data_IF_749156436365
#
_entry.id   IF_749156436365
#
_cell.length_a   1.000
_cell.length_b   1.000
_cell.length_c   1.000
_cell.angle_alpha   90.00
_cell.angle_beta   90.00
_cell.angle_gamma   90.00
#
_symmetry.space_group_name_H-M   'P 1'
#
loop_
_entity.id
_entity.type
_entity.pdbx_description
1 polymer ?
#
# COMPACT_ATOMS: atom_id res chain seq x y z
N UNK A 1 2.04 42.11 112.86
CA UNK A 1 2.26 43.97 112.65
C UNK A 1 0.15 44.25 111.98
N UNK A 2 -0.59 43.99 112.72
CA UNK A 2 -1.65 44.35 113.13
C UNK A 2 -1.86 46.56 112.85
N UNK A 3 -2.04 46.79 112.12
CA UNK A 3 -1.82 48.57 112.47
C UNK A 3 -3.21 48.54 112.80
N UNK A 4 -3.56 49.42 113.50
CA UNK A 4 -5.18 50.38 114.40
C UNK A 4 -5.63 50.88 113.46
N UNK A 5 -6.88 50.90 112.99
CA UNK A 5 -7.89 51.66 111.85
C UNK A 5 -8.34 52.69 112.64
N UNK A 6 -7.69 52.95 114.02
CA UNK A 6 -8.37 54.13 114.52
C UNK A 6 -6.61 55.29 114.48
N UNK A 7 -6.10 55.10 114.33
CA UNK A 7 -4.79 55.72 114.39
C UNK A 7 -4.85 57.17 113.38
N UNK A 8 -5.21 58.33 114.21
CA UNK A 8 -5.20 59.43 113.56
C UNK A 8 -3.73 59.70 112.37
N UNK A 9 -3.85 59.69 111.68
CA UNK A 9 -2.73 60.46 110.55
C UNK A 9 -2.69 61.73 110.87
N UNK A 10 -1.27 61.66 111.14
CA UNK A 10 -0.96 63.31 111.39
C UNK A 10 -1.10 64.18 110.04
N UNK A 11 -1.12 65.05 109.89
CA UNK A 11 -0.95 65.95 108.78
C UNK A 11 -0.05 65.67 107.98
N UNK A 12 1.16 65.50 107.74
CA UNK A 12 2.15 65.55 107.23
C UNK A 12 2.25 63.86 106.76
N UNK A 13 2.05 62.68 107.74
CA UNK A 13 1.66 61.19 106.66
C UNK A 13 0.46 61.22 106.22
N UNK A 14 -0.42 62.22 105.87
CA UNK A 14 -1.77 62.24 105.15
C UNK A 14 -1.19 62.90 103.64
N UNK A 15 -0.33 64.07 104.11
CA UNK A 15 0.37 64.72 102.77
C UNK A 15 1.62 63.58 102.13
N UNK A 16 2.12 62.91 103.29
CA UNK A 16 2.93 61.91 102.15
C UNK A 16 1.96 60.75 101.09
N UNK A 17 1.04 60.59 101.71
CA UNK A 17 0.26 59.43 101.44
C UNK A 17 -0.70 59.65 99.90
N UNK A 18 -1.06 60.73 100.58
CA UNK A 18 -1.69 61.74 98.81
C UNK A 18 -0.72 61.90 97.78
N UNK A 19 0.30 62.51 98.61
CA UNK A 19 1.12 63.10 97.48
C UNK A 19 2.09 61.44 96.61
N UNK A 20 2.30 60.79 97.25
CA UNK A 20 2.80 59.47 96.98
C UNK A 20 1.62 58.62 95.84
N UNK A 21 0.22 58.92 96.61
CA UNK A 21 -0.64 58.16 95.54
C UNK A 21 -0.98 59.24 94.47
N UNK A 22 -0.55 60.64 94.53
CA UNK A 22 -0.99 61.42 93.54
C UNK A 22 0.08 61.31 92.23
N UNK A 23 1.64 61.30 92.42
CA UNK A 23 2.46 60.63 92.20
C UNK A 23 2.48 59.01 91.35
N UNK A 24 2.06 58.09 91.88
CA UNK A 24 1.64 56.76 91.37
C UNK A 24 0.21 57.13 90.77
N UNK A 25 -0.78 57.81 90.29
CA UNK A 25 -1.85 58.18 90.01
C UNK A 25 -1.38 58.77 88.22
N UNK A 26 -0.32 59.93 88.63
CA UNK A 26 0.31 60.53 87.35
C UNK A 26 1.07 60.04 86.77
N UNK A 27 1.99 58.60 87.47
CA UNK A 27 2.39 58.06 86.87
C UNK A 27 2.06 56.67 86.17
N UNK A 28 0.83 55.93 86.57
CA UNK A 28 0.07 54.93 85.63
C UNK A 28 -0.68 55.76 84.33
N UNK A 29 -1.36 57.27 84.65
CA UNK A 29 -1.43 57.72 83.26
C UNK A 29 -0.36 58.22 82.36
N UNK A 30 0.59 58.44 83.13
CA UNK A 30 1.55 58.73 81.72
C UNK A 30 1.97 56.85 80.89
N UNK A 31 1.79 56.63 81.76
CA UNK A 31 2.08 54.84 81.35
C UNK A 31 0.93 54.39 80.69
N UNK A 32 -0.27 54.89 80.66
CA UNK A 32 -1.22 54.40 79.93
C UNK A 32 -1.32 55.48 78.56
N UNK A 33 -0.94 56.48 78.60
CA UNK A 33 -0.92 57.48 77.29
C UNK A 33 0.50 56.91 76.49
N UNK A 34 1.56 56.21 77.24
CA UNK A 34 2.51 55.69 76.37
C UNK A 34 2.26 54.29 75.75
N UNK A 35 1.15 53.76 76.66
CA UNK A 35 1.05 52.58 75.94
C UNK A 35 -0.39 52.34 74.60
N UNK A 36 -0.90 53.94 74.62
CA UNK A 36 -2.22 54.10 74.03
C UNK A 36 -1.38 54.65 72.59
N UNK A 37 -0.52 55.20 72.93
CA UNK A 37 0.42 55.67 71.75
C UNK A 37 1.12 54.89 71.03
N UNK A 38 1.63 53.88 71.08
CA UNK A 38 2.30 52.79 70.73
C UNK A 38 1.27 51.63 70.65
N UNK A 39 0.10 51.35 70.89
CA UNK A 39 -1.40 50.71 69.98
C UNK A 39 -1.46 51.55 68.87
N UNK A 40 -1.46 53.18 68.33
CA UNK A 40 -1.86 53.50 67.89
C UNK A 40 -1.11 53.47 66.69
N UNK A 41 0.08 53.93 66.90
CA UNK A 41 1.24 53.81 65.66
C UNK A 41 1.30 52.29 65.41
N UNK A 42 1.19 51.50 66.37
CA UNK A 42 1.01 49.99 65.38
C UNK A 42 -0.27 49.68 64.77
N UNK A 43 -1.32 50.52 65.15
CA UNK A 43 -2.59 49.86 64.30
C UNK A 43 -2.32 50.90 62.57
N UNK A 44 -1.66 52.36 62.95
CA UNK A 44 -1.56 52.92 61.63
C UNK A 44 -0.01 51.97 60.74
N UNK A 45 0.68 51.75 61.26
CA UNK A 45 1.41 50.84 60.23
C UNK A 45 0.82 49.64 59.50
N UNK A 46 0.06 49.07 60.61
CA UNK A 46 -0.71 47.85 60.07
C UNK A 46 -1.35 47.90 58.75
N UNK A 47 -2.77 49.11 59.29
CA UNK A 47 -3.10 49.61 58.30
C UNK A 47 -2.24 50.46 57.02
N UNK A 48 -1.72 50.81 56.89
CA UNK A 48 -0.89 51.13 55.63
C UNK A 48 -0.34 49.72 54.59
N UNK A 49 0.00 48.58 55.42
CA UNK A 49 0.62 47.45 55.03
C UNK A 49 -0.78 46.48 54.55
N UNK A 50 -1.79 46.53 54.93
CA UNK A 50 -3.02 46.27 54.28
C UNK A 50 -3.54 46.60 52.92
N UNK A 51 -3.44 48.43 53.20
CA UNK A 51 -3.66 49.10 51.83
C UNK A 51 -2.28 48.67 50.46
N UNK A 52 -1.12 48.59 51.27
CA UNK A 52 -0.36 47.79 50.19
C UNK A 52 -0.62 46.83 49.93
N UNK A 53 -0.89 45.65 50.33
CA UNK A 53 -1.08 44.46 49.94
C UNK A 53 -2.42 44.72 49.36
N UNK A 54 -3.52 45.25 49.58
CA UNK A 54 -4.94 45.29 48.59
C UNK A 54 -4.38 45.75 47.62
N UNK A 55 -3.23 46.99 47.04
CA UNK A 55 -2.90 47.39 45.68
C UNK A 55 -2.28 46.11 45.08
N UNK A 56 -1.01 45.69 46.23
CA UNK A 56 -0.43 44.53 45.06
C UNK A 56 -1.35 43.13 45.00
N UNK A 57 -2.53 43.13 45.40
CA UNK A 57 -3.70 41.88 45.15
C UNK A 57 -4.09 42.46 43.86
N UNK A 58 -4.60 43.88 43.96
CA UNK A 58 -5.72 44.38 43.06
C UNK A 58 -4.58 44.63 41.52
N UNK A 59 -3.02 44.87 41.79
CA UNK A 59 -2.69 45.10 40.92
C UNK A 59 -2.11 43.92 39.76
N UNK A 60 -2.35 42.21 40.56
CA UNK A 60 -2.05 41.22 40.32
C UNK A 60 -3.57 40.50 39.75
N UNK A 61 -4.24 41.19 39.76
CA UNK A 61 -5.74 40.61 39.59
C UNK A 61 -5.73 41.89 37.84
N UNK A 62 -5.29 42.94 38.45
CA UNK A 62 -5.51 44.05 36.78
C UNK A 62 -4.26 43.59 35.98
N UNK A 63 -2.95 42.70 36.17
CA UNK A 63 -2.07 42.01 35.21
C UNK A 63 -3.27 41.37 34.47
N UNK A 64 -3.35 41.01 33.21
CA UNK A 64 -3.60 40.07 32.79
C UNK A 64 -3.20 38.79 32.75
N UNK A 65 -4.10 37.60 33.35
CA UNK A 65 -3.23 36.54 33.12
C UNK A 65 -2.44 36.32 31.66
N UNK A 66 -1.47 36.90 31.23
CA UNK A 66 -0.81 36.54 30.15
C UNK A 66 -0.77 34.97 29.90
N UNK A 67 -0.65 34.28 30.93
CA UNK A 67 -0.57 32.89 31.16
C UNK A 67 -1.85 32.10 30.97
N UNK A 68 -3.02 32.46 31.48
CA UNK A 68 -4.51 32.14 31.26
C UNK A 68 -4.89 32.50 29.89
N UNK A 69 -4.61 33.39 29.38
CA UNK A 69 -4.99 33.98 27.78
C UNK A 69 -4.48 33.20 26.57
N UNK A 70 -2.60 32.77 27.11
CA UNK A 70 -1.73 32.37 26.28
C UNK A 70 -2.42 31.08 26.16
N UNK A 71 -2.46 30.32 27.41
CA UNK A 71 -2.73 28.97 26.98
C UNK A 71 -3.84 28.52 27.02
N UNK A 72 -4.84 29.42 27.32
CA UNK A 72 -6.29 29.16 26.45
C UNK A 72 -6.32 28.77 24.97
N UNK A 73 -5.03 30.38 24.22
CA UNK A 73 -5.78 30.35 23.31
C UNK A 73 -4.81 28.79 22.20
N UNK A 74 -3.94 28.64 23.16
CA UNK A 74 -2.93 27.22 22.84
C UNK A 74 -3.53 26.51 23.11
N UNK A 75 -4.80 25.67 24.14
CA UNK A 75 -5.62 24.90 23.90
C UNK A 75 -6.91 24.57 23.17
N UNK A 76 -7.08 25.84 22.60
CA UNK A 76 -7.73 26.20 21.36
C UNK A 76 -7.45 25.69 19.87
N UNK A 77 -6.43 26.19 19.72
CA UNK A 77 -5.35 26.24 18.08
C UNK A 77 -5.29 24.46 19.24
N UNK A 78 -4.80 24.01 19.80
CA UNK A 78 -4.19 22.62 19.77
C UNK A 78 -5.98 21.56 19.41
N UNK A 79 -7.14 22.18 20.13
CA UNK A 79 -8.18 21.43 20.22
C UNK A 79 -8.88 21.57 18.54
N UNK A 80 -8.68 22.87 17.75
CA UNK A 80 -8.57 22.70 15.75
C UNK A 80 -7.74 22.25 15.59
N UNK A 81 -6.89 22.16 15.74
CA UNK A 81 -5.63 21.25 15.05
C UNK A 81 -5.80 19.75 15.46
N UNK A 82 -6.68 18.65 16.43
CA UNK A 82 -6.77 17.90 16.59
C UNK A 82 -8.29 17.26 15.72
N UNK A 83 -9.08 18.23 15.38
CA UNK A 83 -10.57 18.38 15.10
C UNK A 83 -10.11 18.27 13.50
N UNK A 84 -8.95 18.69 12.64
CA UNK A 84 -8.74 19.07 11.67
C UNK A 84 -8.41 17.37 11.14
N UNK A 85 -7.18 17.37 12.31
CA UNK A 85 -6.36 15.64 12.08
C UNK A 85 -7.43 14.79 12.13
N UNK A 86 -8.01 14.36 12.62
CA UNK A 86 -9.18 13.71 12.73
C UNK A 86 -10.41 13.56 11.56
N UNK A 87 -10.11 14.83 10.92
CA UNK A 87 -11.49 14.41 9.79
C UNK A 87 -10.66 14.08 8.70
N UNK A 88 -9.34 14.53 8.64
CA UNK A 88 -8.09 14.42 7.24
C UNK A 88 -7.73 12.90 7.64
N UNK A 89 -7.64 12.41 8.90
CA UNK A 89 -7.59 10.52 9.10
C UNK A 89 -8.93 10.11 8.80
N UNK A 90 -10.43 10.13 8.33
CA UNK A 90 -11.78 9.98 8.55
C UNK A 90 -11.65 9.58 6.68
N UNK A 91 -11.03 11.52 6.14
CA UNK A 91 -11.33 10.72 5.11
C UNK A 91 -9.74 9.86 4.10
N UNK A 92 -9.19 10.06 4.38
CA UNK A 92 -7.90 9.15 4.15
C UNK A 92 -8.29 7.23 4.46
N UNK A 93 -8.80 7.12 5.46
CA UNK A 93 -10.10 5.99 5.51
C UNK A 93 -10.49 5.72 4.76
N UNK A 94 -11.42 6.40 4.26
CA UNK A 94 -12.60 6.34 2.87
C UNK A 94 -11.92 6.32 1.88
N UNK A 95 -10.87 7.06 1.21
CA UNK A 95 -10.22 6.88 0.18
C UNK A 95 -9.80 5.54 0.45
N UNK A 96 -8.92 4.87 1.59
CA UNK A 96 -8.44 3.73 1.37
C UNK A 96 -9.56 2.73 1.13
N UNK A 97 -10.58 2.87 1.58
CA UNK A 97 -11.67 1.71 1.66
C UNK A 97 -12.22 1.78 -0.02
N UNK A 98 -12.28 2.83 -0.69
CA UNK A 98 -12.86 2.96 -2.10
C UNK A 98 -11.64 2.24 -2.81
N UNK A 99 -10.23 2.55 -2.91
CA UNK A 99 -8.99 1.99 -3.48
C UNK A 99 -9.27 0.45 -3.33
N UNK A 100 -9.44 0.18 -2.09
CA UNK A 100 -9.37 -1.06 -2.04
C UNK A 100 -11.05 -1.86 -2.29
N UNK A 101 -11.81 -1.47 -1.91
CA UNK A 101 -13.12 -2.15 -3.47
C UNK A 101 -13.12 -2.25 -4.55
N UNK A 102 -12.31 -0.72 -5.72
CA UNK A 102 -11.97 -0.71 -6.86
C UNK A 102 -10.99 -2.05 -7.58
N UNK A 103 -10.17 -2.07 -6.60
CA UNK A 103 -9.30 -3.61 -6.71
C UNK A 103 -9.90 -4.95 -6.50
N UNK A 104 -11.02 -4.69 -6.06
CA UNK A 104 -11.38 -6.76 -5.88
C UNK A 104 -11.47 -6.91 -7.17
N UNK A 105 -12.84 -6.07 -8.28
CA UNK A 105 -12.90 -6.61 -9.42
C UNK A 105 -11.52 -7.03 -10.24
N UNK A 106 -10.39 -6.12 -10.52
CA UNK A 106 -9.56 -6.26 -11.77
C UNK A 106 -8.51 -7.77 -10.80
N UNK A 107 -8.87 -7.94 -9.90
CA UNK A 107 -8.02 -9.07 -9.01
C UNK A 107 -8.78 -10.30 -9.47
N UNK A 108 -10.00 -10.64 -9.71
CA UNK A 108 -10.80 -11.02 -9.96
C UNK A 108 -10.71 -11.44 -11.12
N UNK A 109 -10.80 -10.18 -11.82
CA UNK A 109 -10.30 -10.39 -13.21
C UNK A 109 -9.14 -11.07 -14.10
N UNK A 110 -7.92 -10.59 -13.04
CA UNK A 110 -6.94 -11.25 -13.36
C UNK A 110 -6.87 -13.12 -12.63
N UNK A 111 -7.18 -13.24 -11.42
CA UNK A 111 -7.68 -15.06 -11.42
C UNK A 111 -8.46 -15.50 -13.00
N UNK A 112 -8.93 -15.11 -13.45
CA UNK A 112 -9.71 -15.44 -14.74
C UNK A 112 -8.60 -16.05 -15.76
N UNK A 113 -8.13 -14.60 -15.98
CA UNK A 113 -6.97 -14.64 -17.33
C UNK A 113 -6.19 -15.39 -16.97
N UNK A 114 -5.52 -16.02 -15.76
CA UNK A 114 -4.64 -16.63 -15.09
C UNK A 114 -5.15 -18.66 -15.35
N UNK A 115 -6.30 -18.68 -15.67
CA UNK A 115 -7.24 -19.96 -15.37
C UNK A 115 -6.85 -19.82 -17.18
N UNK A 116 -7.51 -19.16 -17.65
CA UNK A 116 -7.76 -19.11 -19.00
C UNK A 116 -6.46 -19.18 -20.02
N UNK A 117 -5.12 -18.58 -19.54
CA UNK A 117 -3.93 -18.88 -20.18
C UNK A 117 -3.76 -20.29 -19.64
N UNK A 118 -3.91 -20.89 -18.39
CA UNK A 118 -3.59 -21.99 -18.22
C UNK A 118 -4.28 -23.46 -19.40
N UNK A 119 -5.17 -23.18 -19.60
CA UNK A 119 -6.20 -23.51 -20.50
C UNK A 119 -5.86 -24.00 -21.94
N UNK A 120 -5.42 -22.13 -22.74
CA UNK A 120 -4.82 -22.37 -23.49
C UNK A 120 -3.75 -22.62 -23.85
N UNK A 121 -2.49 -22.90 -22.96
CA UNK A 121 -1.30 -23.31 -22.68
C UNK A 121 -1.73 -25.10 -22.97
N UNK A 122 -2.42 -25.49 -22.72
CA UNK A 122 -2.48 -26.98 -22.27
C UNK A 122 -3.74 -27.24 -23.91
N UNK A 123 -4.38 -26.54 -24.30
CA UNK A 123 -4.77 -26.90 -25.71
C UNK A 123 -3.59 -26.39 -26.79
N UNK A 124 -2.73 -25.56 -26.66
CA UNK A 124 -1.87 -25.33 -27.54
C UNK A 124 -0.56 -26.57 -27.30
N UNK A 125 -0.53 -27.43 -26.58
CA UNK A 125 0.15 -28.40 -26.61
C UNK A 125 -0.14 -29.61 -26.83
N UNK A 126 -1.67 -30.39 -27.01
CA UNK A 126 -2.53 -30.48 -27.32
C UNK A 126 -2.27 -30.46 -28.83
N UNK A 127 -2.32 -29.69 -29.73
CA UNK A 127 -2.39 -29.24 -30.89
C UNK A 127 -0.88 -29.56 -31.45
N UNK A 128 0.15 -28.93 -30.55
CA UNK A 128 1.58 -29.68 -30.96
C UNK A 128 1.61 -30.91 -31.28
N UNK A 129 0.88 -31.88 -29.92
CA UNK A 129 1.09 -32.99 -30.09
C UNK A 129 0.00 -33.81 -31.41
N UNK A 130 -0.54 -33.82 -31.83
CA UNK A 130 -1.68 -33.84 -33.04
C UNK A 130 -1.20 -33.63 -34.22
N UNK A 131 -0.28 -32.24 -34.27
CA UNK A 131 0.68 -31.99 -35.44
C UNK A 131 1.90 -32.84 -35.79
N UNK A 132 2.49 -33.32 -34.78
CA UNK A 132 3.68 -34.15 -34.29
C UNK A 132 3.33 -35.49 -34.95
N UNK A 133 2.56 -35.98 -34.59
CA UNK A 133 1.48 -37.44 -35.24
C UNK A 133 1.08 -37.69 -36.58
N UNK A 134 0.33 -36.01 -36.83
CA UNK A 134 -0.32 -36.21 -38.44
C UNK A 134 0.88 -35.91 -39.09
N UNK A 135 2.56 -35.24 -38.57
CA UNK A 135 3.71 -35.23 -39.59
C UNK A 135 4.25 -36.87 -39.48
N UNK A 136 4.26 -37.49 -38.81
CA UNK A 136 4.57 -38.86 -38.45
C UNK A 136 3.74 -39.85 -39.55
N UNK A 137 2.81 -39.44 -39.33
CA UNK A 137 1.72 -40.01 -40.28
C UNK A 137 1.79 -39.64 -42.03
N UNK A 138 2.12 -38.73 -42.11
CA UNK A 138 2.72 -38.12 -43.69
C UNK A 138 3.73 -38.81 -44.04
N UNK A 139 5.48 -38.39 -43.74
CA UNK A 139 6.07 -39.75 -43.49
C UNK A 139 5.64 -40.95 -43.79
N UNK A 140 5.01 -41.60 -42.84
CA UNK A 140 4.84 -43.54 -42.81
C UNK A 140 3.92 -43.28 -44.13
N UNK A 141 2.92 -42.77 -44.73
CA UNK A 141 2.53 -42.67 -46.32
C UNK A 141 3.15 -42.45 -47.22
N UNK A 142 3.99 -41.64 -47.36
CA UNK A 142 4.66 -41.21 -48.40
C UNK A 142 6.23 -42.79 -48.32
N UNK A 143 6.48 -42.96 -46.92
CA UNK A 143 7.30 -44.38 -47.59
C UNK A 143 6.09 -45.64 -48.20
N UNK A 144 5.23 -45.37 -47.81
CA UNK A 144 5.00 -46.68 -48.60
C UNK A 144 4.06 -46.13 -50.09
N UNK A 145 3.94 -45.21 -50.06
CA UNK A 145 3.88 -45.27 -51.51
C UNK A 145 4.98 -44.95 -52.64
N UNK A 146 6.37 -44.73 -51.65
CA UNK A 146 7.74 -45.12 -52.32
C UNK A 146 8.14 -46.38 -52.73
N UNK A 147 7.58 -47.28 -51.61
CA UNK A 147 7.50 -48.76 -52.04
C UNK A 147 6.86 -49.46 -52.72
N UNK A 148 5.43 -49.09 -52.72
CA UNK A 148 4.55 -49.34 -54.27
C UNK A 148 5.06 -49.09 -55.56
N UNK A 149 5.55 -47.85 -55.54
CA UNK A 149 6.12 -47.23 -56.40
C UNK A 149 7.67 -47.72 -56.81
N UNK A 150 7.84 -48.44 -56.36
CA UNK A 150 9.30 -49.47 -56.47
C UNK A 150 8.87 -50.67 -57.10
N UNK A 151 7.67 -51.56 -56.14
CA UNK A 151 7.29 -52.50 -56.32
C UNK A 151 6.83 -52.54 -57.89
N UNK A 152 6.03 -51.87 -58.08
CA UNK A 152 5.23 -51.81 -59.43
C UNK A 152 6.38 -51.37 -60.48
N UNK A 153 7.32 -50.63 -60.05
CA UNK A 153 8.61 -50.47 -61.51
C UNK A 153 9.21 -52.04 -61.69
N UNK A 154 9.44 -52.56 -60.55
CA UNK A 154 9.66 -53.96 -60.40
C UNK A 154 9.11 -55.15 -60.94
N UNK A 155 7.92 -54.85 -60.68
CA UNK A 155 6.60 -55.88 -61.71
C UNK A 155 6.64 -55.41 -62.67
N UNK A 156 6.59 -54.23 -63.55
CA UNK A 156 6.76 -53.71 -65.22
C UNK A 156 7.68 -54.30 -65.26
N UNK A 157 9.53 -53.76 -65.01
CA UNK A 157 10.54 -54.86 -65.52
C UNK A 157 10.62 -56.70 -65.47
N UNK A 158 9.75 -56.74 -64.59
CA UNK A 158 9.64 -58.35 -64.70
C UNK A 158 8.52 -58.53 -65.92
N UNK A 159 7.21 -58.09 -66.24
CA UNK A 159 6.60 -58.53 -67.55
C UNK A 159 7.60 -57.85 -68.44
N UNK A 160 7.95 -56.63 -68.84
CA UNK A 160 9.11 -56.36 -70.01
C UNK A 160 9.94 -57.77 -70.28
N UNK A 161 10.95 -57.78 -69.17
CA UNK A 161 11.64 -59.15 -69.68
C UNK A 161 10.84 -60.84 -70.14
N UNK A 162 9.81 -60.82 -69.23
CA UNK A 162 9.19 -61.99 -69.77
C UNK A 162 8.85 -62.18 -70.99
N UNK A 163 8.96 -60.25 -72.19
CA UNK A 163 8.36 -60.40 -73.58
C UNK A 163 9.71 -60.37 -74.49
N UNK A 164 10.79 -60.12 -74.09
CA UNK A 164 11.76 -60.37 -74.53
C UNK A 164 12.48 -61.70 -74.48
N UNK A 165 11.91 -62.55 -75.54
CA UNK A 165 12.58 -64.00 -75.70
C UNK A 165 13.71 -63.48 -77.20
N UNK A 166 14.96 -63.51 -76.51
CA UNK A 166 16.01 -62.96 -77.55
C UNK A 166 15.79 -64.19 -78.81
N UNK A 167 16.34 -63.71 -79.70
CA UNK A 167 16.47 -64.40 -80.93
C UNK A 167 17.10 -65.24 -80.44
N UNK A 168 16.72 -66.48 -80.59
CA UNK A 168 17.48 -67.93 -80.51
C UNK A 168 18.12 -67.95 -81.61
N UNK A 169 19.44 -66.91 -81.64
CA UNK A 169 20.49 -67.15 -82.64
C UNK A 169 21.29 -68.59 -82.45
N UNK A 170 20.58 -69.26 -83.80
CA UNK A 170 20.94 -70.59 -83.93
C UNK A 170 23.04 -70.89 -84.29
N UNK A 171 23.74 -70.20 -82.88
CA UNK A 171 25.39 -70.52 -83.47
C UNK A 171 25.27 -71.29 -84.39
N UNK A 172 25.83 -70.80 -85.87
CA UNK A 172 26.63 -71.60 -86.84
C UNK A 172 27.96 -71.19 -86.32
N UNK A 173 28.57 -72.61 -86.10
CA UNK A 173 29.91 -72.49 -86.16
C UNK A 173 30.82 -71.61 -87.78
N UNK A 174 31.37 -71.14 -87.24
CA UNK A 174 32.42 -70.20 -88.29
C UNK A 174 33.33 -69.28 -87.39
N UNK A 175 34.40 -69.92 -87.03
CA UNK A 175 35.88 -69.13 -86.69
C UNK A 175 36.00 -68.14 -87.56
N UNK A 176 37.58 -67.48 -87.12
CA UNK A 176 37.69 -66.33 -86.05
C UNK A 176 38.27 -65.11 -87.14
N UNK A 177 38.15 -63.79 -86.08
CA UNK A 177 39.27 -62.75 -86.12
C UNK A 177 39.22 -62.38 -87.81
N UNK A 178 39.90 -60.55 -87.39
CA UNK A 178 40.67 -59.80 -86.40
C UNK A 178 39.92 -58.81 -86.24
N UNK A 179 40.95 -57.96 -85.28
CA UNK A 179 40.56 -56.53 -84.90
C UNK A 179 41.51 -55.42 -85.61
N UNK A 180 40.58 -54.06 -85.73
CA UNK A 180 41.57 -52.93 -85.88
C UNK A 180 41.05 -51.85 -85.78
N UNK A 181 40.96 -50.88 -84.38
CA UNK A 181 41.58 -49.89 -83.82
C UNK A 181 40.82 -48.32 -85.35
N UNK A 182 40.61 -47.80 -84.62
CA UNK A 182 40.39 -46.50 -85.08
C UNK A 182 39.13 -45.06 -84.66
N UNK A 183 39.88 -44.81 -83.32
CA UNK A 183 39.56 -43.33 -82.60
C UNK A 183 39.10 -42.28 -84.11
N UNK A 184 38.72 -41.16 -83.52
CA UNK A 184 38.64 -40.05 -82.40
C UNK A 184 37.26 -39.30 -82.49
N UNK A 185 37.04 -38.96 -80.89
CA UNK A 185 36.04 -37.74 -80.41
C UNK A 185 36.24 -36.59 -81.30
N UNK A 186 35.19 -35.72 -80.90
CA UNK A 186 34.46 -34.84 -80.13
C UNK A 186 33.62 -33.65 -79.82
N UNK A 187 33.39 -33.56 -78.25
CA UNK A 187 32.62 -32.39 -77.93
C UNK A 187 31.28 -32.07 -78.01
N UNK A 188 30.14 -31.98 -77.26
CA UNK A 188 29.99 -30.83 -76.15
C UNK A 188 29.74 -31.18 -74.75
N UNK A 189 30.33 -30.29 -73.78
CA UNK A 189 29.90 -30.44 -72.56
C UNK A 189 29.56 -28.49 -71.78
N UNK A 190 29.45 -28.46 -70.88
CA UNK A 190 28.75 -28.48 -69.85
C UNK A 190 28.02 -27.29 -69.31
N UNK A 191 26.56 -27.45 -68.98
CA UNK A 191 25.86 -26.53 -68.13
C UNK A 191 26.06 -26.53 -66.31
N UNK A 192 26.48 -26.67 -65.45
CA UNK A 192 26.52 -25.61 -63.88
C UNK A 192 26.25 -24.41 -64.43
N UNK A 193 25.04 -24.41 -63.35
CA UNK A 193 24.29 -22.87 -62.67
C UNK A 193 23.55 -22.64 -61.83
N UNK A 194 23.49 -23.01 -60.70
CA UNK A 194 22.19 -21.97 -60.38
C UNK A 194 21.40 -22.34 -58.85
N UNK A 195 22.45 -21.82 -57.97
CA UNK A 195 21.45 -22.00 -56.90
C UNK A 195 20.11 -20.97 -56.64
N UNK A 196 19.63 -21.58 -55.39
CA UNK A 196 18.17 -21.04 -55.01
C UNK A 196 17.31 -21.65 -54.00
N UNK A 197 18.34 -21.18 -52.52
CA UNK A 197 17.25 -21.94 -51.40
C UNK A 197 16.01 -21.00 -51.51
N UNK A 198 14.80 -21.00 -51.71
CA UNK A 198 13.60 -20.66 -51.87
C UNK A 198 13.22 -20.17 -50.38
N UNK A 199 13.59 -19.53 -49.19
CA UNK A 199 13.32 -19.09 -47.75
C UNK A 199 12.38 -18.01 -48.54
N UNK A 200 10.97 -18.58 -47.36
CA UNK A 200 10.03 -16.91 -46.75
C UNK A 200 9.04 -16.86 -48.05
N UNK A 201 7.79 -17.29 -48.04
CA UNK A 201 7.04 -16.30 -47.69
C UNK A 201 5.51 -17.04 -46.52
N UNK A 202 5.76 -16.88 -45.26
CA UNK A 202 4.47 -16.61 -44.58
C UNK A 202 3.11 -16.23 -45.02
N UNK A 203 2.13 -16.17 -44.60
CA UNK A 203 0.92 -15.81 -45.47
C UNK A 203 0.20 -15.40 -43.47
N UNK A 204 0.14 -14.26 -43.31
CA UNK A 204 -0.53 -13.41 -42.13
C UNK A 204 -1.62 -14.18 -41.98
N UNK A 205 -1.93 -13.89 -40.16
CA UNK A 205 -3.54 -14.00 -39.74
C UNK A 205 -4.07 -12.62 -39.73
N UNK A 206 -5.28 -12.95 -40.84
CA UNK A 206 -6.26 -11.42 -40.87
C UNK A 206 -6.93 -11.22 -39.27
N UNK A 207 -7.05 -10.17 -39.06
CA UNK A 207 -7.86 -9.69 -38.19
C UNK A 207 -9.16 -10.38 -37.84
N UNK A 208 -9.67 -10.68 -36.57
CA UNK A 208 -10.40 -9.80 -35.85
C UNK A 208 -12.00 -9.84 -36.03
N UNK A 209 -13.00 -10.10 -35.21
CA UNK A 209 -13.62 -9.18 -34.11
C UNK A 209 -13.93 -10.19 -33.67
N UNK A 210 -13.49 -10.08 -31.86
CA UNK A 210 -14.25 -11.00 -30.77
C UNK A 210 -15.71 -10.22 -30.77
N UNK A 211 -16.63 -10.46 -30.24
CA UNK A 211 -17.77 -9.86 -30.16
C UNK A 211 -17.92 -10.31 -28.70
N UNK A 212 -18.18 -9.41 -27.41
CA UNK A 212 -18.16 -9.73 -26.03
C UNK A 212 -19.72 -8.50 -25.87
N UNK A 213 -20.41 -9.11 -24.34
CA UNK A 213 -21.59 -10.17 -24.16
C UNK A 213 -22.55 -9.54 -23.60
N UNK A 214 -23.82 -9.86 -24.04
CA UNK A 214 -25.01 -9.91 -23.30
C UNK A 214 -25.25 -10.75 -21.99
N UNK A 215 -25.03 -10.26 -21.10
CA UNK A 215 -25.45 -10.73 -19.97
C UNK A 215 -26.60 -9.97 -18.97
N UNK A 216 -28.01 -11.32 -18.96
CA UNK A 216 -28.72 -10.54 -18.50
C UNK A 216 -29.16 -10.01 -16.67
N UNK A 217 -29.58 -8.95 -15.94
CA UNK A 217 -29.29 -8.84 -14.73
C UNK A 217 -30.67 -9.40 -14.23
N UNK A 218 -30.11 -10.11 -13.00
CA UNK A 218 -31.32 -10.13 -11.86
C UNK A 218 -31.37 -9.34 -11.26
N UNK A 219 -32.44 -8.54 -10.76
CA UNK A 219 -33.19 -7.91 -10.42
C UNK A 219 -33.27 -8.52 -8.42
N UNK A 220 -32.99 -7.93 -7.50
CA UNK A 220 -32.75 -8.13 -6.25
C UNK A 220 -33.37 -7.05 -5.32
N UNK A 221 -34.62 -7.31 -4.84
CA UNK A 221 -35.53 -6.69 -4.33
C UNK A 221 -34.81 -6.00 -2.91
N UNK A 222 -34.94 -4.76 -2.69
CA UNK A 222 -34.22 -4.72 -0.94
C UNK A 222 -35.27 -4.62 -0.26
N UNK A 223 -35.18 -5.03 1.03
CA UNK A 223 -36.36 -5.29 1.91
C UNK A 223 -35.30 -4.65 3.08
N UNK A 224 -35.56 -3.58 3.46
CA UNK A 224 -35.20 -3.11 4.97
C UNK A 224 -36.10 -3.78 5.94
N UNK A 225 -35.43 -4.16 6.84
CA UNK A 225 -35.68 -4.87 8.17
C UNK A 225 -34.70 -4.00 9.57
N UNK A 226 -35.45 -2.61 9.44
CA UNK A 226 -34.53 -2.38 11.16
C UNK A 226 -35.71 -2.80 12.08
N UNK A 227 -34.75 -2.98 13.10
CA UNK A 227 -35.27 -3.28 14.89
C UNK A 227 -33.84 -3.50 15.95
N UNK A 228 -33.51 -1.77 16.03
CA UNK A 228 -33.58 -1.42 17.53
C UNK A 228 -33.86 -2.31 18.46
N UNK A 229 -32.18 -2.53 19.08
CA UNK A 229 -31.78 -2.50 20.63
C UNK A 229 -32.05 -1.72 21.43
N UNK A 230 -33.19 -1.39 22.08
CA UNK A 230 -33.19 -0.96 22.98
C UNK A 230 -32.38 -1.32 24.28
N UNK A 231 -31.83 -0.43 25.19
CA UNK A 231 -31.57 -1.43 26.65
C UNK A 231 -31.93 -2.44 27.62
#
# INVERSE_FOLDING_TARGET
MKQDPSQSFNHKELAKITGTLSHTLIATLKLSDRHASQLQHKLTCLQARIEQLELEAQERLEQPSEVDEGTTEEIDKLQEALTAITEEREQARADHADVANKLDYPEQLLKEAKVDLRDKKARIKALETHLSEARHEIDRLMQEVNDIKEESASELRHAYALRYEPPKTRCAPASPLPSRTGSPVPELSPIERGEKPCRRSSPTPSEEPYLTPQRREPVIASHRSSYSLDL
#
